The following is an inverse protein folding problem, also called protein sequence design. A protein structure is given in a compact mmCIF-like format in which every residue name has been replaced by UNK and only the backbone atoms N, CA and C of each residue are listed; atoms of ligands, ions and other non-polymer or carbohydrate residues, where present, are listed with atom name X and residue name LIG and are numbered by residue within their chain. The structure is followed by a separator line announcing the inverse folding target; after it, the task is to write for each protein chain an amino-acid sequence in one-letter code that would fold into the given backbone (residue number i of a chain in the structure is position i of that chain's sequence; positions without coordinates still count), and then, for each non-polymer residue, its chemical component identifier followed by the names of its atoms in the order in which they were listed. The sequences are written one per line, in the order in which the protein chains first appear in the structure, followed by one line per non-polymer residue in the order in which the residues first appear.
data_IF_618707126382
#
_entry.id   IF_618707126382
#
_cell.length_a   1.000
_cell.length_b   1.000
_cell.length_c   1.000
_cell.angle_alpha   90.00
_cell.angle_beta   90.00
_cell.angle_gamma   90.00
#
_symmetry.space_group_name_H-M   'P 1'
#
loop_
_entity.id
_entity.type
_entity.pdbx_description
1 polymer ?
#
# COMPACT_ATOMS: atom_id res chain seq x y z
N UNK A 1 2.60 -5.03 -2.27
CA UNK A 1 4.08 -5.69 -3.18
C UNK A 1 4.14 -6.63 -3.56
N UNK A 2 5.36 -6.89 -4.49
CA UNK A 2 5.70 -8.40 -5.14
C UNK A 2 5.40 -9.76 -4.28
N UNK A 3 6.28 -9.14 -2.80
CA UNK A 3 6.29 -10.26 -1.68
C UNK A 3 5.11 -10.90 -1.20
N UNK A 4 4.02 -10.00 -0.96
CA UNK A 4 3.37 -10.43 -0.29
C UNK A 4 2.56 -11.29 -1.00
N UNK A 5 2.46 -11.01 -2.35
CA UNK A 5 2.01 -11.73 -3.44
C UNK A 5 2.37 -12.95 -3.63
N UNK A 6 3.31 -13.03 -3.94
CA UNK A 6 4.08 -14.67 -3.76
C UNK A 6 4.11 -15.49 -2.77
N UNK A 7 3.84 -14.82 -0.78
CA UNK A 7 3.96 -15.49 0.26
C UNK A 7 2.41 -15.72 0.37
N UNK A 8 1.65 -14.40 0.43
CA UNK A 8 0.51 -14.39 1.32
C UNK A 8 -1.00 -15.01 -0.07
N UNK A 9 -0.68 -14.79 -1.42
CA UNK A 9 -1.27 -14.69 -2.43
C UNK A 9 -2.72 -14.58 -1.78
N UNK A 10 -3.10 -12.80 -1.45
CA UNK A 10 -3.93 -11.96 -0.93
C UNK A 10 -5.06 -12.07 -2.57
N UNK A 11 -6.31 -12.32 -2.49
CA UNK A 11 -7.14 -11.80 -3.38
C UNK A 11 -7.88 -10.54 -3.54
N UNK A 12 -7.52 -9.33 -2.46
CA UNK A 12 -7.58 -8.04 -2.40
C UNK A 12 -8.56 -7.69 -2.58
N UNK A 13 -9.75 -8.20 -2.29
CA UNK A 13 -11.34 -8.42 -2.96
C UNK A 13 -12.33 -7.45 -1.97
N UNK A 14 -13.07 -6.62 -2.28
CA UNK A 14 -14.17 -6.52 -1.35
C UNK A 14 -14.90 -7.69 -1.27
N UNK A 15 -14.98 -8.09 0.21
CA UNK A 15 -15.93 -8.92 0.34
C UNK A 15 -17.59 -9.13 1.07
N UNK A 16 -17.70 -7.86 2.17
CA UNK A 16 -18.40 -7.85 3.47
C UNK A 16 -19.41 -6.04 2.92
N UNK A 17 -19.02 -6.10 1.94
CA UNK A 17 -19.91 -4.69 1.57
C UNK A 17 -19.79 -4.98 0.24
N UNK A 18 -21.24 -4.18 -0.50
CA UNK A 18 -21.65 -4.31 -2.01
C UNK A 18 -20.81 -2.81 -2.65
N UNK A 19 -20.16 -3.02 -3.40
CA UNK A 19 -19.55 -2.35 -4.13
C UNK A 19 -18.46 -2.63 -4.42
N UNK A 20 -18.13 -1.48 -5.72
CA UNK A 20 -16.80 -1.83 -6.84
C UNK A 20 -15.50 -2.19 -6.55
N UNK A 21 -15.14 -3.34 -6.63
CA UNK A 21 -13.64 -3.75 -6.21
C UNK A 21 -12.57 -2.75 -6.99
N UNK A 22 -11.79 -2.08 -5.92
CA UNK A 22 -10.83 -0.97 -5.94
C UNK A 22 -9.77 -1.58 -7.10
N UNK A 23 -9.15 -0.89 -7.79
CA UNK A 23 -8.01 -0.70 -8.46
C UNK A 23 -7.12 -1.70 -7.66
N UNK A 24 -6.47 -2.33 -8.27
CA UNK A 24 -5.13 -3.22 -7.88
C UNK A 24 -3.80 -2.73 -8.15
N UNK A 25 -3.13 -2.48 -7.36
CA UNK A 25 -1.88 -1.54 -7.94
C UNK A 25 -0.71 -2.77 -7.01
N UNK A 26 0.11 -3.02 -7.58
CA UNK A 26 1.51 -4.09 -7.03
C UNK A 26 2.45 -3.04 -7.62
N UNK A 27 3.12 -3.17 -6.17
CA UNK A 27 4.79 -2.53 -6.66
C UNK A 27 5.70 -4.11 -7.01
N UNK A 28 5.84 -4.28 -8.27
CA UNK A 28 7.24 -5.33 -8.48
C UNK A 28 8.80 -5.30 -9.10
N UNK A 29 9.28 -4.15 -8.20
CA UNK A 29 10.54 -3.51 -8.55
C UNK A 29 11.68 -3.65 -9.05
N UNK A 30 11.76 -5.39 -9.03
CA UNK A 30 12.63 -6.72 -9.32
C UNK A 30 11.83 -7.21 -10.64
N UNK A 31 10.77 -7.53 -10.90
CA UNK A 31 9.99 -8.28 -12.20
C UNK A 31 9.32 -9.12 -11.46
N UNK A 32 9.33 -9.59 -10.30
CA UNK A 32 9.28 -11.65 -10.11
C UNK A 32 8.31 -11.81 -10.51
N UNK A 33 7.27 -11.22 -10.55
CA UNK A 33 5.94 -11.29 -11.17
C UNK A 33 5.79 -11.57 -12.36
N UNK A 34 5.20 -13.40 -12.88
CA UNK A 34 4.71 -13.73 -13.83
C UNK A 34 3.59 -13.26 -14.59
N UNK A 35 2.89 -13.24 -13.88
CA UNK A 35 1.42 -12.62 -14.69
C UNK A 35 0.75 -13.85 -14.64
N UNK A 36 0.82 -15.00 -13.76
CA UNK A 36 0.03 -15.99 -13.61
C UNK A 36 -0.37 -15.89 -12.40
N UNK A 37 0.19 -15.28 -11.45
CA UNK A 37 -0.16 -15.22 -9.92
C UNK A 37 -1.72 -15.53 -9.64
N UNK A 38 -2.51 -15.55 -8.55
CA UNK A 38 -3.82 -16.01 -7.86
C UNK A 38 -4.34 -14.40 -8.68
N UNK A 39 -3.63 -13.39 -7.97
CA UNK A 39 -4.12 -12.13 -8.36
C UNK A 39 -4.58 -11.24 -9.48
N UNK A 40 -4.00 -11.86 -10.61
CA UNK A 40 -4.06 -11.91 -12.21
C UNK A 40 -5.31 -12.49 -12.36
N UNK A 41 -5.97 -13.29 -11.84
CA UNK A 41 -7.08 -14.44 -11.86
C UNK A 41 -8.21 -13.70 -11.75
N UNK A 42 -8.43 -12.38 -10.63
CA UNK A 42 -9.45 -11.40 -10.25
C UNK A 42 -11.20 -11.31 -11.43
N UNK A 43 -10.13 -11.08 -12.58
CA UNK A 43 -11.53 -10.66 -13.65
C UNK A 43 -11.53 -9.14 -13.90
N UNK A 44 -10.55 -8.63 -13.34
CA UNK A 44 -9.57 -6.95 -13.27
C UNK A 44 -8.40 -6.76 -13.71
N UNK A 45 -8.35 -5.71 -14.04
CA UNK A 45 -6.71 -4.92 -14.75
C UNK A 45 -6.09 -5.19 -13.45
N UNK A 46 -4.88 -5.49 -13.33
CA UNK A 46 -3.80 -5.14 -12.53
C UNK A 46 -2.96 -4.33 -12.88
N UNK A 47 -2.47 -3.03 -12.14
CA UNK A 47 -1.27 -2.40 -12.53
C UNK A 47 -0.43 -2.86 -12.00
N UNK A 48 0.97 -3.13 -12.35
CA UNK A 48 2.52 -3.63 -11.91
C UNK A 48 3.19 -2.41 -11.92
N UNK A 49 3.58 -1.60 -11.28
CA UNK A 49 4.79 -0.99 -11.75
C UNK A 49 6.14 -1.73 -10.94
N UNK A 50 7.09 -1.83 -12.28
CA UNK A 50 8.59 -2.60 -12.24
C UNK A 50 9.59 -1.44 -12.36
N UNK A 51 10.96 -1.55 -12.29
CA UNK A 51 12.18 -1.67 -13.14
C UNK A 51 12.50 -2.40 -14.28
N UNK A 52 11.81 -3.73 -14.23
CA UNK A 52 11.60 -4.65 -15.51
C UNK A 52 10.47 -4.26 -16.50
N UNK A 53 10.62 -4.11 -17.76
CA UNK A 53 9.73 -4.11 -18.59
C UNK A 53 9.55 -5.82 -18.79
N UNK A 54 7.82 -5.39 -19.22
CA UNK A 54 7.28 -6.32 -19.23
C UNK A 54 5.46 -6.28 -19.93
N UNK A 55 5.07 -7.08 -21.20
CA UNK A 55 3.95 -6.93 -21.33
C UNK A 55 3.11 -8.01 -21.03
N UNK A 56 1.59 -7.51 -20.74
CA UNK A 56 0.60 -8.63 -20.23
C UNK A 56 -0.57 -8.26 -21.65
N UNK A 57 -1.59 -8.92 -21.61
CA UNK A 57 -2.25 -8.41 -22.90
C UNK A 57 -3.79 -8.19 -22.22
N UNK A 58 -3.70 -8.75 -20.68
CA UNK A 58 -5.10 -8.59 -19.54
C UNK A 58 -4.68 -7.25 -18.22
N UNK A 59 -3.48 -7.22 -18.12
CA UNK A 59 -2.78 -6.55 -17.12
C UNK A 59 -2.03 -5.45 -17.59
N UNK A 60 -1.99 -4.20 -17.02
CA UNK A 60 -1.21 -3.33 -17.02
C UNK A 60 0.50 -3.23 -16.42
N UNK A 61 1.57 -3.49 -17.32
CA UNK A 61 2.92 -3.57 -16.57
C UNK A 61 2.87 -2.02 -17.01
N UNK A 62 3.36 -1.27 -16.18
CA UNK A 62 3.76 0.53 -16.11
C UNK A 62 5.72 0.21 -15.65
N UNK A 63 6.23 -0.07 -17.09
CA UNK A 63 8.12 0.02 -16.93
C UNK A 63 7.87 1.85 -16.15
N UNK A 64 8.87 1.87 -15.06
CA UNK A 64 9.55 3.12 -14.29
C UNK A 64 11.13 3.13 -14.62
N UNK A 65 11.62 3.58 -14.77
CA UNK A 65 13.14 3.76 -15.49
C UNK A 65 13.69 3.72 -13.74
N UNK A 66 15.02 3.05 -13.97
CA UNK A 66 15.44 1.98 -12.67
C UNK A 66 16.27 2.94 -11.37
N UNK A 67 16.42 4.49 -12.00
CA UNK A 67 16.83 5.14 -11.12
C UNK A 67 15.92 6.23 -10.37
N UNK A 68 14.74 6.09 -11.11
CA UNK A 68 13.50 6.95 -10.58
C UNK A 68 12.41 5.98 -9.24
N UNK A 69 11.89 6.40 -8.52
CA UNK A 69 11.12 5.76 -7.22
C UNK A 69 9.72 5.06 -8.16
N UNK A 70 9.54 4.68 -7.64
CA UNK A 70 8.07 3.93 -8.21
C UNK A 70 7.04 4.63 -7.59
N UNK A 71 6.94 4.43 -6.07
CA UNK A 71 5.24 5.46 -5.64
C UNK A 71 5.10 6.36 -6.45
N UNK A 72 6.18 7.53 -6.49
CA UNK A 72 5.91 8.96 -7.05
C UNK A 72 5.07 8.73 -8.66
N UNK A 73 5.44 7.55 -8.83
CA UNK A 73 5.15 7.10 -10.49
C UNK A 73 3.36 6.23 -10.19
N UNK A 74 3.65 5.93 -8.69
CA UNK A 74 1.95 5.64 -8.86
C UNK A 74 1.07 6.86 -8.39
N UNK A 75 1.35 7.59 -8.02
CA UNK A 75 0.46 8.55 -7.51
C UNK A 75 -0.03 9.67 -8.86
N UNK A 76 1.44 9.44 -9.57
CA UNK A 76 1.12 10.40 -10.78
C UNK A 76 -0.16 9.37 -12.11
N UNK A 77 -0.20 8.59 -11.79
CA UNK A 77 -0.80 7.64 -12.80
C UNK A 77 -2.11 7.35 -12.11
N UNK A 78 -2.05 7.28 -10.73
CA UNK A 78 -3.37 7.91 -9.87
C UNK A 78 -4.44 9.34 -10.02
N UNK A 79 -3.72 10.10 -10.21
CA UNK A 79 -3.92 11.31 -10.33
C UNK A 79 -4.50 11.84 -11.93
N UNK A 80 -3.71 10.97 -12.84
CA UNK A 80 -4.25 10.95 -14.26
C UNK A 80 -5.56 10.00 -14.17
N UNK A 81 -5.87 8.81 -13.50
CA UNK A 81 -7.01 8.66 -13.68
C UNK A 81 -8.10 8.42 -13.00
N UNK A 82 -7.98 10.17 -11.78
CA UNK A 82 -8.32 11.18 -10.98
C UNK A 82 -9.42 9.86 -9.73
N UNK A 83 -7.60 9.22 -9.38
CA UNK A 83 -8.26 8.18 -8.32
C UNK A 83 -7.52 8.85 -7.03
N UNK A 84 -8.63 8.98 -5.92
CA UNK A 84 -8.01 10.15 -4.70
C UNK A 84 -7.68 9.08 -3.21
N UNK A 85 -8.06 7.70 -3.79
CA UNK A 85 -7.14 7.01 -2.05
C UNK A 85 -6.82 5.78 -2.60
N UNK A 86 -5.64 6.10 -1.88
CA UNK A 86 -4.76 4.82 -1.68
C UNK A 86 -4.53 3.72 -0.03
N UNK A 87 -5.18 2.63 -0.45
CA UNK A 87 -4.91 1.82 0.52
C UNK A 87 -3.97 0.98 0.40
N UNK A 88 -3.12 1.31 1.34
CA UNK A 88 -2.12 0.56 1.34
C UNK A 88 -1.93 -0.61 2.30
N UNK A 89 -1.29 -2.04 1.48
CA UNK A 89 -0.98 -3.30 2.10
C UNK A 89 0.48 -3.42 2.02
N UNK A 90 1.38 -4.04 2.47
CA UNK A 90 2.33 -4.66 1.81
C UNK A 90 3.24 -5.22 3.35
N UNK A 91 4.55 -5.95 3.08
CA UNK A 91 5.28 -5.94 4.12
C UNK A 91 5.96 -4.67 4.99
N UNK A 92 6.27 -4.96 5.81
CA UNK A 92 7.64 -3.71 6.10
C UNK A 92 7.91 -2.61 5.70
N UNK A 93 8.76 -2.95 4.52
CA UNK A 93 9.43 -2.08 3.76
C UNK A 93 9.26 -1.47 2.65
N UNK A 94 7.69 -2.09 2.37
CA UNK A 94 6.31 -1.24 1.43
C UNK A 94 5.84 0.17 2.60
N UNK A 95 5.54 -0.37 3.42
CA UNK A 95 5.24 0.51 4.67
C UNK A 95 6.24 1.46 5.31
N UNK A 96 7.28 0.98 5.66
CA UNK A 96 8.35 1.94 6.02
C UNK A 96 8.51 3.32 4.14
N UNK A 97 8.69 2.42 3.10
CA UNK A 97 8.66 3.25 2.43
C UNK A 97 7.74 4.56 2.38
N UNK A 98 6.32 4.47 2.06
CA UNK A 98 4.94 5.63 2.43
C UNK A 98 5.86 6.16 3.64
N UNK A 99 6.22 5.98 5.22
CA UNK A 99 6.33 6.62 5.97
C UNK A 99 7.68 7.44 6.09
N UNK A 100 8.67 7.09 5.33
CA UNK A 100 9.42 8.47 5.20
C UNK A 100 9.41 9.19 4.42
N UNK A 101 7.81 9.48 3.12
CA UNK A 101 7.96 9.89 2.52
C UNK A 101 7.33 11.52 3.00
N UNK A 102 7.53 12.17 2.70
CA UNK A 102 6.81 13.63 2.33
C UNK A 102 5.83 13.92 1.90
N UNK A 103 4.67 14.01 2.75
CA UNK A 103 3.00 14.01 1.93
C UNK A 103 2.69 12.87 1.59
N UNK A 104 3.30 11.88 1.85
CA UNK A 104 2.86 10.26 1.14
C UNK A 104 1.71 9.74 1.62
N UNK A 105 1.59 10.34 3.05
CA UNK A 105 -0.06 9.32 3.75
C UNK A 105 -0.76 10.19 4.53
N UNK A 106 -1.80 9.93 4.84
CA UNK A 106 -2.49 10.90 5.76
C UNK A 106 -3.24 10.26 6.89
N UNK A 107 -3.08 8.48 7.02
CA UNK A 107 -3.61 8.32 8.02
C UNK A 107 -2.59 6.73 7.96
N UNK A 108 -2.50 5.82 9.36
CA UNK A 108 -1.84 4.55 9.53
C UNK A 108 -2.62 4.67 10.42
N UNK A 109 -3.12 2.78 10.30
CA UNK A 109 -3.69 2.27 11.25
C UNK A 109 -2.94 0.71 11.70
N UNK A 110 -2.68 0.41 13.04
CA UNK A 110 -1.51 -0.57 13.31
C UNK A 110 -2.73 -1.32 14.47
N UNK A 111 -2.29 -2.30 14.59
CA UNK A 111 -2.94 -3.27 15.65
C UNK A 111 -1.57 -4.15 16.48
N UNK A 112 -2.05 -3.98 17.20
CA UNK A 112 -1.17 -4.89 18.96
C UNK A 112 -1.98 -5.77 19.21
N UNK A 113 -1.43 -7.24 19.17
CA UNK A 113 -1.91 -7.72 20.11
C UNK A 113 -1.31 -7.86 21.35
N UNK A 114 -1.91 -8.92 22.37
CA UNK A 114 -1.59 -8.50 23.58
C UNK A 114 -0.28 -9.64 24.01
N UNK A 115 -0.03 -10.72 23.55
CA UNK A 115 0.77 -11.65 22.77
C UNK A 115 2.49 -10.74 22.38
N UNK A 116 3.09 -11.20 22.76
CA UNK A 116 4.26 -10.27 22.71
C UNK A 116 5.31 -11.31 22.10
N UNK A 117 5.61 -10.88 20.47
CA UNK A 117 6.59 -11.85 19.80
C UNK A 117 8.08 -11.48 20.12
N UNK A 118 8.48 -12.57 20.42
CA UNK A 118 10.15 -12.35 20.44
C UNK A 118 11.14 -12.03 19.76
N UNK A 119 10.94 -12.91 18.62
CA UNK A 119 11.80 -12.70 17.50
C UNK A 119 11.06 -12.67 16.23
N UNK A 120 11.38 -12.06 15.43
CA UNK A 120 10.71 -11.77 13.97
C UNK A 120 11.40 -10.46 13.42
N UNK A 121 10.33 -10.12 12.61
CA UNK A 121 10.41 -8.55 11.22
C UNK A 121 9.81 -6.99 12.69
N UNK A 122 10.83 -6.67 12.52
CA UNK A 122 10.51 -5.45 13.57
C UNK A 122 9.21 -4.74 12.76
N UNK A 123 8.42 -3.66 13.16
CA UNK A 123 7.88 -3.22 12.91
C UNK A 123 8.27 -1.49 12.12
N UNK A 124 7.66 -1.36 11.01
CA UNK A 124 8.29 0.32 10.87
C UNK A 124 8.19 1.02 11.78
N UNK A 125 9.32 1.96 11.80
CA UNK A 125 9.55 3.20 12.58
C UNK A 125 8.23 3.84 12.37
N UNK A 126 7.76 4.86 13.20
CA UNK A 126 6.35 5.23 12.78
C UNK A 126 7.74 6.79 12.89
N UNK A 127 6.48 7.58 12.14
CA UNK A 127 7.25 9.12 12.25
C UNK A 127 6.78 9.79 13.15
N UNK A 128 8.02 10.82 13.71
CA UNK A 128 7.39 11.56 14.74
C UNK A 128 6.42 12.61 14.85
N UNK A 129 6.26 13.22 13.89
CA UNK A 129 5.32 14.38 13.02
C UNK A 129 3.82 13.83 12.94
N UNK A 130 3.20 12.79 13.86
CA UNK A 130 1.99 12.69 13.59
C UNK A 130 1.71 12.58 15.01
N UNK A 131 0.03 12.37 14.87
CA UNK A 131 -0.65 12.57 16.35
C UNK A 131 -1.89 11.34 16.54
N UNK A 132 -2.07 10.40 17.54
CA UNK A 132 -3.02 9.77 17.55
C UNK A 132 -4.51 10.14 17.64
N UNK A 133 -5.26 10.03 16.62
CA UNK A 133 -6.38 10.31 16.04
C UNK A 133 -7.10 9.07 17.07
N UNK A 134 -7.50 8.15 16.93
CA UNK A 134 -8.41 7.38 17.58
C UNK A 134 -7.30 5.78 18.67
N UNK A 135 -8.00 5.53 19.35
CA UNK A 135 -7.46 4.47 19.96
C UNK A 135 -8.59 3.40 20.55
N UNK A 136 -8.91 1.97 19.96
CA UNK A 136 -10.15 1.79 20.22
C UNK A 136 -9.24 -0.29 20.48
N UNK A 137 -10.55 -0.67 21.21
CA UNK A 137 -10.11 -2.26 21.42
C UNK A 137 -11.04 -3.04 19.99
N UNK A 138 -10.42 -3.85 19.52
CA UNK A 138 -11.05 -4.57 18.21
C UNK A 138 -10.99 -6.54 18.30
N UNK A 139 -11.94 -6.80 19.17
CA UNK A 139 -11.58 -8.03 20.00
C UNK A 139 -10.59 -8.37 20.61
N UNK A 140 -8.98 -8.70 20.43
CA UNK A 140 -8.38 -9.10 21.79
C UNK A 140 -7.09 -7.80 20.96
N UNK A 141 -7.41 -7.62 20.06
CA UNK A 141 -6.71 -6.40 19.85
C UNK A 141 -6.70 -4.89 20.17
N UNK A 142 -5.88 -3.91 20.08
CA UNK A 142 -5.82 -2.70 20.00
C UNK A 142 -5.47 -2.08 18.81
N UNK A 143 -6.44 -1.40 18.53
CA UNK A 143 -5.84 -0.66 17.39
C UNK A 143 -5.67 1.05 17.32
N UNK A 144 -4.92 1.27 16.95
CA UNK A 144 -4.29 2.69 17.00
C UNK A 144 -4.50 3.24 15.45
N UNK A 145 -5.17 4.47 15.23
CA UNK A 145 -4.92 4.91 14.38
C UNK A 145 -4.04 6.42 14.58
N UNK A 146 -4.08 6.89 13.52
CA UNK A 146 -2.83 7.81 13.67
C UNK A 146 -2.75 8.69 12.50
N UNK A 147 -2.45 10.29 12.47
CA UNK A 147 -3.13 11.08 11.63
C UNK A 147 -1.07 11.86 11.31
N UNK A 148 -1.15 12.06 9.87
CA UNK A 148 0.06 13.26 9.61
C UNK A 148 -0.45 14.46 9.65
N UNK A 149 0.79 15.33 10.68
CA UNK A 149 0.55 16.52 10.79
C UNK A 149 1.23 17.18 9.38
N UNK A 150 2.06 16.45 8.21
CA UNK A 150 2.60 17.04 7.15
C UNK A 150 0.95 17.49 6.45
N UNK A 151 0.00 16.83 6.17
CA UNK A 151 -0.89 16.70 5.51
C UNK A 151 -2.17 18.06 5.92
N UNK A 152 -2.38 18.23 6.89
CA UNK A 152 -3.35 19.11 7.86
C UNK A 152 -3.10 20.17 7.66
N UNK A 153 -1.65 20.73 7.94
CA UNK A 153 -0.91 22.06 7.91
C UNK A 153 -1.74 22.50 6.69
N UNK A 154 -1.67 22.26 5.50
CA UNK A 154 -1.63 22.58 4.24
C UNK A 154 -3.12 23.18 4.11
N UNK A 155 -4.09 22.22 4.61
CA UNK A 155 -5.66 22.72 4.19
C UNK A 155 -6.08 23.94 4.80
N UNK A 156 -5.48 24.18 6.09
CA UNK A 156 -5.17 25.06 6.95
C UNK A 156 -4.82 26.98 6.46
N UNK A 157 -3.80 27.00 5.30
CA UNK A 157 -3.38 27.64 5.35
C UNK A 157 -3.97 28.28 3.59
N UNK A 158 -4.90 27.51 3.23
CA UNK A 158 -5.65 28.68 1.70
C UNK A 158 -6.52 29.31 2.33
#
# INVERSE_FOLDING_TARGET
GSNTILEDNPRLDVRLVEGESPQVIVLDRRGRLTGNETIFALGREVWVFSHIEKENKHHRWITVDSDKPLIPMVFETMLAHEMNTLFVEGGRQIHQAFLDGRMRWDELRYFTSREMLGHGITAPAIPADCTTYVTEDVGDDAMVILRSKQTWQNFISL
#
